data_IF_428632506103
#
_entry.id   IF_428632506103
#
_cell.length_a   1.000
_cell.length_b   1.000
_cell.length_c   1.000
_cell.angle_alpha   90.00
_cell.angle_beta   90.00
_cell.angle_gamma   90.00
#
_symmetry.space_group_name_H-M   'P 1'
#
loop_
_entity.id
_entity.type
_entity.pdbx_description
1 polymer ?
#
# COMPACT_ATOMS: atom_id res chain seq x y z
N UNK A 1 36.92 -25.91 31.85
CA UNK A 1 36.63 -25.58 30.15
C UNK A 1 35.94 -26.00 29.62
N UNK A 2 34.92 -25.35 28.26
CA UNK A 2 34.49 -25.40 27.52
C UNK A 2 32.52 -26.44 27.89
N UNK A 3 31.70 -25.69 27.25
CA UNK A 3 31.25 -24.94 26.02
C UNK A 3 29.61 -24.63 26.37
N UNK A 4 29.25 -23.52 26.12
CA UNK A 4 28.18 -23.03 26.03
C UNK A 4 27.32 -23.36 24.82
N UNK A 5 26.80 -23.80 23.70
CA UNK A 5 26.10 -24.37 22.73
C UNK A 5 25.16 -22.84 22.79
N UNK A 6 25.28 -22.32 22.11
CA UNK A 6 23.82 -21.05 21.83
C UNK A 6 23.61 -21.16 20.17
N UNK A 7 22.59 -22.09 20.34
CA UNK A 7 21.98 -22.63 19.22
C UNK A 7 21.12 -21.45 18.83
N UNK A 8 21.43 -20.36 18.60
CA UNK A 8 20.56 -19.81 17.58
C UNK A 8 19.85 -20.15 16.47
N UNK A 9 18.55 -20.08 17.06
CA UNK A 9 17.48 -20.49 15.66
C UNK A 9 17.37 -19.58 15.16
N UNK A 10 17.36 -19.22 13.83
CA UNK A 10 17.23 -18.14 12.93
C UNK A 10 15.76 -18.81 11.98
N UNK A 11 14.41 -18.90 13.17
CA UNK A 11 13.62 -18.73 12.52
C UNK A 11 13.44 -17.64 11.41
N UNK A 12 13.37 -18.11 10.07
CA UNK A 12 13.34 -17.26 8.58
C UNK A 12 11.74 -17.30 8.68
N UNK A 13 11.27 -16.41 9.45
CA UNK A 13 9.62 -15.69 8.87
C UNK A 13 9.66 -15.81 7.22
N UNK A 14 8.60 -16.43 6.73
CA UNK A 14 8.52 -16.77 5.51
C UNK A 14 7.77 -15.75 5.27
N UNK A 15 8.19 -14.23 5.15
CA UNK A 15 7.05 -13.55 4.63
C UNK A 15 6.60 -13.64 3.20
N UNK A 16 5.48 -13.30 2.74
CA UNK A 16 5.37 -13.55 1.64
C UNK A 16 6.38 -12.58 0.52
N UNK A 17 7.32 -13.04 -0.23
CA UNK A 17 7.99 -12.02 -1.22
C UNK A 17 6.88 -10.98 -1.62
N UNK A 18 7.25 -9.17 -1.69
CA UNK A 18 6.37 -8.63 -2.04
C UNK A 18 6.81 -8.75 -3.64
N UNK A 19 5.89 -8.76 -4.61
CA UNK A 19 6.25 -8.34 -6.32
C UNK A 19 6.71 -7.19 -6.78
N UNK A 20 7.69 -7.60 -7.25
CA UNK A 20 8.56 -6.57 -7.80
C UNK A 20 7.76 -5.65 -8.78
N UNK A 21 6.65 -5.65 -9.56
CA UNK A 21 5.82 -4.84 -9.89
C UNK A 21 5.40 -3.98 -9.28
N UNK A 22 5.25 -3.99 -7.87
CA UNK A 22 4.55 -3.45 -6.74
C UNK A 22 5.68 -2.57 -6.33
N UNK A 23 6.95 -3.08 -6.07
CA UNK A 23 8.03 -1.97 -5.54
C UNK A 23 7.90 -0.86 -6.31
N UNK A 24 8.15 -1.43 -7.23
CA UNK A 24 8.48 -0.57 -8.68
C UNK A 24 7.75 0.47 -8.96
N UNK A 25 6.75 0.14 -9.16
CA UNK A 25 5.38 1.04 -8.50
C UNK A 25 4.82 1.98 -8.04
N UNK A 26 5.59 1.87 -6.31
CA UNK A 26 5.41 2.42 -5.31
C UNK A 26 6.70 3.06 -5.24
N UNK A 27 7.75 2.91 -5.90
CA UNK A 27 8.95 3.51 -5.81
C UNK A 27 8.75 4.82 -6.48
N UNK A 28 8.29 4.83 -7.70
CA UNK A 28 8.10 5.48 -8.82
C UNK A 28 7.37 6.82 -8.59
N UNK A 29 6.46 6.63 -7.27
CA UNK A 29 5.95 7.45 -6.72
C UNK A 29 6.65 7.86 -5.12
N UNK A 30 7.58 7.29 -4.94
CA UNK A 30 8.19 7.97 -3.65
C UNK A 30 8.08 7.08 -2.62
N UNK A 31 7.14 5.81 -2.62
CA UNK A 31 6.75 5.28 -1.66
C UNK A 31 7.83 4.30 -1.27
N UNK A 32 8.24 3.61 -0.11
CA UNK A 32 8.43 2.40 0.08
C UNK A 32 7.92 1.29 0.98
N UNK A 33 7.60 0.43 0.46
CA UNK A 33 6.68 -0.50 1.41
C UNK A 33 7.37 -0.98 2.65
N UNK A 34 6.92 -1.27 3.56
CA UNK A 34 7.50 -1.93 5.07
C UNK A 34 6.77 -3.92 4.91
N UNK A 35 5.54 -3.68 4.64
CA UNK A 35 5.02 -4.67 4.96
C UNK A 35 3.66 -4.97 4.21
N UNK A 36 3.32 -6.75 3.50
CA UNK A 36 2.39 -6.69 3.39
C UNK A 36 1.25 -6.74 4.48
N UNK A 37 0.31 -6.27 4.25
CA UNK A 37 -1.15 -6.52 5.53
C UNK A 37 -1.95 -7.11 4.56
N UNK A 38 -2.64 -7.06 3.16
CA UNK A 38 -3.58 -7.65 3.29
C UNK A 38 -3.72 -7.83 1.51
N UNK A 39 -4.74 -9.07 1.01
CA UNK A 39 -5.40 -9.27 -0.13
C UNK A 39 -7.08 -9.63 -0.76
N UNK A 40 -7.36 -8.61 -1.29
CA UNK A 40 -8.38 -9.13 -1.73
C UNK A 40 -9.40 -8.68 -3.03
N UNK A 41 -10.39 -9.48 -3.18
CA UNK A 41 -10.96 -9.53 -4.64
C UNK A 41 -11.81 -8.59 -4.70
N UNK A 42 -11.68 -7.20 -5.77
CA UNK A 42 -13.18 -6.82 -5.57
C UNK A 42 -13.64 -6.25 -7.16
N UNK A 43 -15.15 -6.12 -6.95
CA UNK A 43 -15.27 -5.96 -8.39
C UNK A 43 -15.51 -4.22 -8.88
N UNK A 44 -14.58 -4.01 -9.86
CA UNK A 44 -14.91 -2.68 -9.99
C UNK A 44 -16.17 -2.04 -9.96
N UNK A 45 -16.61 -1.15 -9.67
CA UNK A 45 -18.16 -0.47 -9.84
C UNK A 45 -18.19 0.83 -10.26
N UNK A 46 -18.76 1.57 -11.10
CA UNK A 46 -19.12 2.29 -11.54
C UNK A 46 -19.07 4.05 -10.47
N UNK A 47 -19.03 3.68 -9.35
CA UNK A 47 -19.74 4.52 -8.08
C UNK A 47 -18.79 4.23 -7.37
N UNK A 48 -17.88 4.75 -7.31
CA UNK A 48 -15.96 4.67 -6.14
C UNK A 48 -16.53 4.24 -4.44
N UNK A 49 -17.76 4.50 -3.96
CA UNK A 49 -17.86 4.80 -2.35
C UNK A 49 -18.56 3.57 -1.97
N UNK A 50 -18.46 2.19 -2.47
CA UNK A 50 -19.95 1.11 -2.40
C UNK A 50 -18.96 0.37 -1.25
N UNK A 51 -17.99 -0.20 -1.37
CA UNK A 51 -17.14 -1.10 -0.73
C UNK A 51 -15.82 -0.22 -0.15
N UNK A 52 -15.88 1.04 0.78
CA UNK A 52 -14.60 1.69 1.04
C UNK A 52 -13.38 1.51 0.53
N UNK A 53 -13.84 1.88 -0.98
CA UNK A 53 -12.22 1.22 -2.01
C UNK A 53 -12.17 2.96 -2.52
N UNK A 54 -11.28 3.33 -2.15
CA UNK A 54 -11.45 5.16 -2.64
C UNK A 54 -10.22 4.96 -4.12
N UNK A 55 -11.29 4.52 -5.13
CA UNK A 55 -10.24 4.31 -6.72
C UNK A 55 -10.46 5.63 -7.46
N UNK A 56 -11.22 7.22 -6.93
CA UNK A 56 -10.96 8.19 -7.15
C UNK A 56 -10.00 8.83 -7.56
N UNK A 57 -8.58 8.11 -7.78
CA UNK A 57 -6.98 8.52 -7.87
C UNK A 57 -7.00 7.86 -9.54
N UNK A 58 -7.45 6.88 -10.19
CA UNK A 58 -7.36 6.68 -10.87
C UNK A 58 -8.88 6.23 -12.30
N UNK A 59 -8.47 5.80 -13.36
CA UNK A 59 -9.98 6.25 -14.30
C UNK A 59 -10.24 4.70 -14.06
N UNK A 60 -10.98 4.36 -13.61
CA UNK A 60 -11.85 2.58 -13.06
C UNK A 60 -12.90 2.36 -14.37
N UNK A 61 -13.66 3.66 -15.31
CA UNK A 61 -14.17 3.35 -16.19
C UNK A 61 -14.14 2.35 -17.23
N UNK A 62 -12.88 2.12 -17.81
CA UNK A 62 -12.78 0.94 -18.38
C UNK A 62 -12.85 -0.42 -18.14
N UNK A 63 -12.80 -0.67 -16.85
CA UNK A 63 -12.37 -1.61 -16.03
C UNK A 63 -13.72 -2.46 -15.17
N UNK A 64 -15.02 -1.55 -15.71
CA UNK A 64 -16.68 -1.48 -14.82
C UNK A 64 -16.92 -2.98 -15.24
N UNK A 65 -17.13 -3.71 -13.73
CA UNK A 65 -17.72 -4.77 -14.04
C UNK A 65 -16.66 -5.29 -14.00
N UNK A 66 -15.32 -5.50 -13.89
CA UNK A 66 -14.71 -6.91 -13.99
C UNK A 66 -14.02 -6.82 -12.23
N UNK A 67 -13.11 -7.66 -12.42
CA UNK A 67 -12.25 -8.39 -11.04
C UNK A 67 -10.95 -7.93 -10.55
N UNK A 68 -10.67 -6.90 -9.87
CA UNK A 68 -9.60 -6.69 -9.57
C UNK A 68 -8.92 -6.91 -8.43
N UNK A 69 -7.60 -7.34 -8.32
CA UNK A 69 -7.29 -7.65 -7.15
C UNK A 69 -6.31 -6.72 -6.52
N UNK A 70 -7.25 -6.33 -5.39
CA UNK A 70 -6.20 -5.40 -4.64
C UNK A 70 -5.16 -6.07 -3.51
N UNK A 71 -4.08 -5.35 -3.39
CA UNK A 71 -3.14 -5.68 -2.37
C UNK A 71 -2.65 -4.30 -1.43
N UNK A 72 -3.14 -4.67 -0.40
CA UNK A 72 -2.51 -3.76 0.72
C UNK A 72 -1.28 -3.45 1.44
N UNK A 73 -0.45 -2.73 1.09
CA UNK A 73 0.86 -2.83 2.02
C UNK A 73 1.01 -1.34 3.05
N UNK A 74 1.63 -1.99 3.81
CA UNK A 74 1.95 -0.84 4.84
C UNK A 74 3.22 -0.16 4.39
N UNK A 75 3.26 0.95 4.81
CA UNK A 75 4.87 1.94 4.02
C UNK A 75 5.90 2.13 5.18
N UNK A 76 6.60 2.51 5.01
CA UNK A 76 7.75 2.90 6.10
C UNK A 76 7.51 4.37 6.21
N UNK A 77 7.15 5.35 5.70
CA UNK A 77 6.58 6.42 5.71
C UNK A 77 5.88 6.07 7.04
N UNK A 78 5.67 7.70 7.97
CA UNK A 78 4.63 8.03 8.97
C UNK A 78 4.36 9.13 8.93
N UNK A 79 2.68 9.36 8.99
CA UNK A 79 2.36 10.72 9.45
C UNK A 79 3.34 11.23 10.31
N UNK A 80 3.16 12.35 10.41
CA UNK A 80 4.16 13.67 11.41
C UNK A 80 3.48 13.38 12.91
N UNK A 81 2.31 12.77 13.00
CA UNK A 81 1.79 12.13 14.25
C UNK A 81 2.24 10.86 14.97
N UNK A 82 2.80 10.15 13.77
CA UNK A 82 3.93 8.69 13.97
C UNK A 82 2.78 7.39 13.75
N UNK A 83 1.51 7.59 13.04
CA UNK A 83 0.37 6.82 12.61
C UNK A 83 1.15 6.59 11.20
N UNK A 84 0.77 4.97 10.98
CA UNK A 84 1.16 4.11 9.69
C UNK A 84 0.15 4.98 8.77
N UNK A 85 0.99 4.77 7.66
CA UNK A 85 0.15 5.04 5.77
C UNK A 85 0.47 3.37 5.07
N UNK A 86 -0.93 3.81 4.52
CA UNK A 86 -1.16 1.91 3.53
C UNK A 86 -0.94 2.26 2.18
N UNK A 87 -0.77 1.94 1.07
CA UNK A 87 -1.20 1.56 -0.13
C UNK A 87 -1.56 0.54 -0.61
N UNK A 88 -2.56 0.61 -1.37
CA UNK A 88 -3.62 -0.36 -1.99
C UNK A 88 -3.48 -0.14 -3.72
N UNK A 89 -2.52 -1.18 -3.99
CA UNK A 89 -2.56 -1.33 -5.70
C UNK A 89 -3.60 -2.38 -6.09
N UNK A 90 -4.49 -2.01 -7.30
CA UNK A 90 -5.28 -2.31 -8.20
C UNK A 90 -4.38 -3.56 -9.52
N UNK A 91 -5.18 -4.28 -9.68
CA UNK A 91 -4.74 -5.71 -10.14
C UNK A 91 -5.93 -6.33 -11.37
N UNK A 92 -5.44 -5.88 -12.70
CA UNK A 92 -6.58 -6.87 -13.54
C UNK A 92 -5.39 -7.30 -14.44
N UNK A 93 -5.68 -8.56 -14.69
CA UNK A 93 -5.16 -9.35 -16.08
C UNK A 93 -3.70 -9.04 -15.78
N UNK A 94 -2.81 -9.15 -14.53
CA UNK A 94 -1.93 -8.93 -13.88
C UNK A 94 -1.13 -7.89 -14.41
N UNK A 95 -1.91 -6.26 -14.75
CA UNK A 95 -1.32 -5.39 -15.01
C UNK A 95 -2.00 -4.02 -14.31
N UNK A 96 -1.22 -3.62 -13.11
CA UNK A 96 -1.28 -2.38 -12.61
C UNK A 96 -2.38 -1.54 -12.89
N UNK A 97 -3.36 -1.34 -12.90
CA UNK A 97 -4.54 -0.33 -13.16
C UNK A 97 -5.08 1.48 -12.33
N UNK A 98 -4.00 0.97 -11.06
CA UNK A 98 -4.07 2.49 -10.00
C UNK A 98 -3.85 2.07 -9.12
N UNK A 99 -4.10 2.94 -8.29
CA UNK A 99 -3.06 2.76 -6.70
C UNK A 99 -3.99 3.69 -5.83
N UNK A 100 -4.37 3.71 -4.68
CA UNK A 100 -4.70 4.55 -3.71
C UNK A 100 -4.44 4.23 -2.00
N UNK A 101 -4.11 5.55 -1.57
CA UNK A 101 -3.40 5.38 -0.10
C UNK A 101 -4.34 5.95 0.71
N UNK A 102 -3.65 5.43 2.15
CA UNK A 102 -5.24 5.72 2.93
C UNK A 102 -3.95 6.04 4.35
N UNK A 103 -4.24 6.90 5.40
CA UNK A 103 -3.91 7.54 6.62
C UNK A 103 -4.75 6.78 7.90
N UNK A 104 -3.68 6.03 8.74
CA UNK A 104 -4.36 5.72 9.27
C UNK A 104 -5.03 6.96 10.51
N UNK A 105 -6.08 6.61 11.33
CA UNK A 105 -6.80 7.37 12.51
C UNK A 105 -6.83 8.90 12.13
N UNK A 106 -7.20 9.28 10.25
CA UNK A 106 -7.50 10.34 9.97
C UNK A 106 -8.42 10.26 9.30
N UNK A 107 -9.42 11.51 9.04
CA UNK A 107 -10.31 11.59 8.21
C UNK A 107 -11.23 13.22 7.60
N UNK A 108 -10.81 12.81 5.81
CA UNK A 108 -11.15 11.65 5.06
C UNK A 108 -9.67 11.33 5.33
N UNK A 109 -9.38 9.90 5.35
CA UNK A 109 -8.09 9.23 5.20
C UNK A 109 -7.50 9.13 4.22
N UNK A 110 -7.68 8.97 2.75
CA UNK A 110 -7.56 8.69 1.64
C UNK A 110 -6.53 9.43 1.24
N UNK A 111 -5.62 9.34 0.13
CA UNK A 111 -4.94 10.46 -0.77
C UNK A 111 -4.30 9.39 -1.74
N UNK A 112 -4.03 10.39 -2.92
CA UNK A 112 -3.46 9.98 -4.42
C UNK A 112 -2.33 9.68 -3.94
N UNK A 113 -1.49 8.60 -4.08
CA UNK A 113 0.01 7.84 -4.09
C UNK A 113 0.82 8.89 -4.79
N UNK A 114 0.22 9.34 -5.76
CA UNK A 114 1.08 10.84 -7.20
C UNK A 114 1.38 11.82 -6.43
N UNK A 115 0.58 11.91 -5.51
CA UNK A 115 0.54 13.65 -4.41
C UNK A 115 1.51 13.47 -2.80
N UNK A 116 3.14 12.94 -3.19
CA UNK A 116 4.02 12.41 -1.93
C UNK A 116 3.91 14.38 -1.76
N UNK A 117 4.65 14.74 -2.28
CA UNK A 117 4.97 16.15 -2.01
C UNK A 117 3.77 17.25 -1.38
N UNK A 118 2.78 16.89 -2.20
CA UNK A 118 1.68 17.91 -1.59
C UNK A 118 1.33 17.31 0.40
N UNK A 119 1.34 16.28 0.28
CA UNK A 119 1.27 15.60 2.13
C UNK A 119 2.65 15.96 2.85
N UNK A 120 3.79 16.08 2.20
CA UNK A 120 4.75 16.57 2.83
C UNK A 120 4.81 18.00 3.03
N UNK A 121 4.47 19.11 1.93
CA UNK A 121 4.54 20.32 2.46
C UNK A 121 2.85 20.77 3.36
N UNK A 122 2.03 19.92 3.24
CA UNK A 122 1.28 20.30 3.94
C UNK A 122 1.49 19.55 5.24
N UNK A 123 2.49 18.92 5.85
CA UNK A 123 2.96 18.70 6.94
C UNK A 123 2.21 17.52 7.77
N UNK A 124 1.85 16.67 6.55
CA UNK A 124 0.25 15.44 6.96
C UNK A 124 1.52 13.67 7.27
N UNK A 125 3.01 14.10 6.60
CA UNK A 125 3.92 13.41 6.34
C UNK A 125 5.23 14.17 6.62
N UNK A 126 6.06 12.72 7.47
CA UNK A 126 7.59 13.41 7.43
C UNK A 126 8.43 13.65 6.44
N UNK A 127 9.07 14.81 6.47
CA UNK A 127 9.82 15.33 5.59
C UNK A 127 11.04 14.00 5.60
N UNK A 128 11.47 13.46 4.66
CA UNK A 128 12.61 11.99 4.24
C UNK A 128 13.53 13.03 3.97
#
# INVERSE_FOLDING_TARGET
MKNWFLVIFFLAGCSPAIPMEHEEYAEAYGWQIESLEGQETVVIQKEADTQGISTSFFDTAPYEGREAQVTTYKLKEKQVSGDDLFLSIYVIDNNIIGASGSLANWSPGSFDPKKKDELTGEGIIEHE
#
